data_IF_271220558222
#
_entry.id   IF_271220558222
#
_cell.length_a   1.000
_cell.length_b   1.000
_cell.length_c   1.000
_cell.angle_alpha   90.00
_cell.angle_beta   90.00
_cell.angle_gamma   90.00
#
_symmetry.space_group_name_H-M   'P 1'
#
loop_
_entity.id
_entity.type
_entity.pdbx_description
1 polymer ?
#
# COMPACT_ATOMS: atom_id res chain seq x y z
N UNK A 1 0.56 -18.82 4.14
CA UNK A 1 -0.22 -18.41 2.71
C UNK A 1 0.65 -17.39 2.10
N UNK A 2 0.35 -17.85 0.78
CA UNK A 2 0.70 -17.27 -0.11
C UNK A 2 -0.30 -15.74 -0.44
N UNK A 3 -0.05 -14.16 -0.27
CA UNK A 3 -0.70 -13.12 -0.69
C UNK A 3 -0.41 -12.61 -2.12
N UNK A 4 0.63 -12.81 -1.96
CA UNK A 4 0.98 -12.13 -3.78
C UNK A 4 1.83 -13.33 -4.97
N UNK A 5 1.23 -13.67 -5.88
CA UNK A 5 1.85 -14.52 -6.52
C UNK A 5 2.42 -14.23 -7.33
N UNK A 6 2.88 -12.86 -8.31
CA UNK A 6 4.08 -12.44 -8.76
C UNK A 6 4.91 -12.65 -8.84
N UNK A 7 5.30 -11.85 -7.68
CA UNK A 7 6.24 -11.40 -6.58
C UNK A 7 6.34 -12.55 -5.31
N UNK A 8 5.60 -13.72 -5.32
CA UNK A 8 5.93 -15.01 -4.22
C UNK A 8 6.10 -14.16 -3.13
N UNK A 9 4.81 -13.34 -2.41
CA UNK A 9 4.92 -12.73 -1.39
C UNK A 9 3.80 -13.65 -0.28
N UNK A 10 4.15 -13.94 0.94
CA UNK A 10 3.47 -14.82 1.74
C UNK A 10 3.11 -14.04 3.17
N UNK A 11 1.89 -14.56 3.84
CA UNK A 11 1.68 -14.07 5.09
C UNK A 11 2.92 -13.79 6.13
N UNK A 12 3.56 -15.06 5.94
CA UNK A 12 5.14 -14.86 6.75
C UNK A 12 5.83 -13.64 6.33
N UNK A 13 6.03 -13.42 5.07
CA UNK A 13 7.15 -11.99 4.91
C UNK A 13 6.36 -10.74 5.00
N UNK A 14 4.97 -10.54 4.94
CA UNK A 14 4.33 -8.95 5.65
C UNK A 14 4.59 -8.84 7.30
N UNK A 15 4.19 -9.72 7.54
CA UNK A 15 4.63 -10.34 9.32
C UNK A 15 6.30 -9.69 10.05
N UNK A 16 6.89 -10.70 8.89
CA UNK A 16 8.15 -9.94 9.06
C UNK A 16 8.85 -8.89 8.84
N UNK A 17 8.14 -8.61 7.89
CA UNK A 17 8.65 -6.93 7.27
C UNK A 17 8.15 -5.91 8.26
N UNK A 18 6.84 -6.06 8.77
CA UNK A 18 6.08 -5.17 9.87
C UNK A 18 6.88 -5.41 11.07
N UNK A 19 7.55 -6.30 11.48
CA UNK A 19 8.35 -6.49 13.02
C UNK A 19 9.54 -5.51 12.54
N UNK A 20 9.92 -5.65 11.60
CA UNK A 20 12.03 -5.00 11.24
C UNK A 20 11.18 -3.70 11.13
N UNK A 21 10.19 -3.48 10.43
CA UNK A 21 10.08 -1.96 10.39
C UNK A 21 9.84 -1.10 12.02
N UNK A 22 9.21 -1.65 12.36
CA UNK A 22 8.54 -1.61 13.95
C UNK A 22 9.81 -1.65 15.27
N UNK A 23 10.52 -2.50 14.83
CA UNK A 23 12.05 -2.56 15.83
C UNK A 23 12.94 -1.35 14.94
N UNK A 24 13.32 -1.06 14.09
CA UNK A 24 13.85 -0.43 13.48
C UNK A 24 13.18 0.88 13.92
N UNK A 25 12.07 1.18 13.54
CA UNK A 25 11.43 2.58 13.91
C UNK A 25 9.93 2.56 14.61
N UNK A 26 9.83 2.86 15.58
CA UNK A 26 8.88 2.46 16.40
C UNK A 26 7.28 3.61 15.77
N UNK A 27 8.01 4.86 15.37
CA UNK A 27 7.00 5.50 14.88
C UNK A 27 6.66 5.50 13.25
N UNK A 28 7.24 4.77 12.46
CA UNK A 28 7.23 4.34 11.07
C UNK A 28 5.87 4.20 10.65
N UNK A 29 5.49 4.96 9.97
CA UNK A 29 3.93 4.26 8.80
C UNK A 29 4.22 3.59 7.90
N UNK A 30 3.44 2.32 8.31
CA UNK A 30 4.31 1.13 7.52
C UNK A 30 2.73 1.09 6.32
N UNK A 31 3.46 1.34 5.31
CA UNK A 31 2.39 0.91 3.97
C UNK A 31 2.73 -0.13 3.07
N UNK A 32 2.17 -0.58 2.06
CA UNK A 32 2.37 -1.77 1.37
C UNK A 32 3.43 -1.77 0.28
N UNK A 33 3.83 -0.05 -0.11
CA UNK A 33 5.23 -0.10 -0.85
C UNK A 33 6.05 0.06 -0.02
N UNK A 34 5.90 0.12 0.78
CA UNK A 34 7.32 0.12 2.51
C UNK A 34 7.57 -1.46 2.66
N UNK A 35 6.54 -2.31 2.59
CA UNK A 35 6.76 -3.62 2.74
C UNK A 35 7.42 -4.40 1.43
N UNK A 36 6.96 -3.80 -0.19
CA UNK A 36 7.45 -3.95 -1.38
C UNK A 36 9.32 -4.06 -1.34
N UNK A 37 9.07 -2.53 -0.89
CA UNK A 37 10.30 -2.47 -0.80
C UNK A 37 11.34 -2.70 0.15
N UNK A 38 11.13 -2.99 1.48
CA UNK A 38 11.72 -4.05 2.35
C UNK A 38 12.39 -5.28 1.95
N UNK A 39 11.02 -6.17 1.02
CA UNK A 39 11.34 -7.22 0.37
C UNK A 39 12.04 -7.20 -0.43
N UNK A 40 12.77 -5.85 -1.00
CA UNK A 40 13.79 -5.80 -2.73
C UNK A 40 13.13 -6.45 -3.53
N UNK A 41 11.41 -5.85 -3.95
CA UNK A 41 10.35 -6.21 -4.41
C UNK A 41 9.40 -5.61 -5.03
N UNK A 42 8.94 -4.90 -6.13
CA UNK A 42 7.88 -4.12 -6.90
C UNK A 42 6.74 -4.98 -7.48
N UNK A 43 5.63 -3.88 -6.87
CA UNK A 43 4.42 -5.06 -6.95
C UNK A 43 4.24 -4.84 -9.05
N UNK A 44 3.65 -5.73 -8.96
CA UNK A 44 3.41 -6.16 -11.00
C UNK A 44 2.18 -5.91 -10.99
N UNK A 45 0.98 -6.58 -10.60
CA UNK A 45 -0.44 -6.81 -11.04
C UNK A 45 -1.52 -5.70 -10.21
N UNK A 46 -0.71 -6.05 -9.29
CA UNK A 46 -1.55 -5.38 -7.88
C UNK A 46 -3.14 -5.98 -7.71
N UNK A 47 -3.48 -7.41 -8.21
CA UNK A 47 -4.40 -8.41 -7.72
C UNK A 47 -4.56 -8.18 -6.32
N UNK A 48 -3.28 -8.95 -5.56
CA UNK A 48 -3.79 -9.18 -4.10
C UNK A 48 -3.84 -8.36 -3.48
N UNK A 49 -4.05 -6.58 -3.59
CA UNK A 49 -4.21 -5.30 -2.64
C UNK A 49 -4.62 -5.95 -1.64
N UNK A 50 -6.07 -6.22 -2.40
CA UNK A 50 -7.36 -6.65 -0.68
C UNK A 50 -6.58 -7.78 0.36
N UNK A 51 -6.07 -8.69 -0.24
CA UNK A 51 -5.84 -9.63 1.05
C UNK A 51 -4.66 -9.57 1.53
N UNK A 52 -3.57 -8.39 0.90
CA UNK A 52 -2.51 -7.74 1.12
C UNK A 52 -3.21 -6.61 2.49
N UNK A 53 -3.74 -6.00 2.14
CA UNK A 53 -3.98 -5.05 3.67
C UNK A 53 -4.62 -5.51 4.55
N UNK A 54 -5.73 -6.95 4.17
CA UNK A 54 -5.81 -7.12 5.41
C UNK A 54 -5.21 -8.45 6.05
N UNK A 55 -4.24 -8.49 5.53
CA UNK A 55 -3.21 -9.59 6.55
C UNK A 55 -1.90 -8.53 6.91
N UNK A 56 -2.16 -7.01 6.47
CA UNK A 56 -1.15 -6.21 6.94
C UNK A 56 -2.73 -5.91 8.72
N UNK A 57 -3.15 -5.46 8.14
CA UNK A 57 -4.77 -5.38 9.44
C UNK A 57 -4.55 -6.30 10.52
N UNK A 58 -4.07 -7.89 10.04
CA UNK A 58 -4.21 -8.77 11.17
C UNK A 58 -3.17 -8.76 12.13
N UNK A 59 -1.81 -7.80 12.15
CA UNK A 59 -1.27 -7.93 12.44
C UNK A 59 -0.96 -6.94 13.55
N UNK A 60 -0.83 -7.20 15.25
CA UNK A 60 -1.05 -6.42 16.03
C UNK A 60 0.00 -5.02 16.06
N UNK A 61 0.94 -5.07 15.29
CA UNK A 61 1.69 -3.88 15.65
C UNK A 61 1.41 -2.67 14.27
N UNK A 62 0.40 -3.03 13.62
CA UNK A 62 0.05 -1.85 12.50
C UNK A 62 -0.79 -0.53 13.11
N UNK A 63 -0.22 -0.59 14.48
CA UNK A 63 -0.63 0.66 15.30
C UNK A 63 -0.42 1.72 14.34
N UNK A 64 -0.82 3.11 14.23
CA UNK A 64 -0.74 4.41 13.81
C UNK A 64 -0.29 5.51 14.59
N UNK A 65 0.71 6.16 14.99
CA UNK A 65 1.07 6.87 15.78
C UNK A 65 -0.39 7.92 16.10
N UNK A 66 -0.72 8.29 17.05
CA UNK A 66 -1.54 8.77 17.89
C UNK A 66 -1.96 10.50 17.35
N UNK A 67 -0.52 11.38 16.76
CA UNK A 67 -0.48 12.32 16.26
C UNK A 67 -1.11 12.56 14.70
N UNK A 68 -1.42 11.46 14.35
CA UNK A 68 -1.54 10.98 12.66
C UNK A 68 -3.11 10.41 12.64
N UNK A 69 -3.53 10.20 13.59
CA UNK A 69 -5.09 9.48 13.79
C UNK A 69 -6.29 10.27 12.63
N UNK A 70 -6.19 11.65 13.23
CA UNK A 70 -7.10 12.34 12.90
C UNK A 70 -6.79 13.41 12.00
N UNK A 71 -5.71 13.34 10.88
CA UNK A 71 -5.40 14.55 9.97
C UNK A 71 -6.36 15.20 9.17
N UNK A 72 -7.46 13.99 8.95
CA UNK A 72 -8.42 14.59 7.96
C UNK A 72 -9.72 15.50 8.13
N UNK A 73 -9.88 15.53 9.87
CA UNK A 73 -11.08 16.26 10.39
C UNK A 73 -10.72 17.85 9.77
N UNK A 74 -10.18 18.44 9.06
CA UNK A 74 -10.27 19.80 8.75
C UNK A 74 -9.96 20.19 6.98
N UNK A 75 -10.73 19.42 6.17
CA UNK A 75 -11.24 19.46 4.76
C UNK A 75 -12.54 18.68 4.40
N UNK A 76 -13.66 18.77 4.78
CA UNK A 76 -14.62 18.90 4.67
C UNK A 76 -15.29 20.65 4.50
N UNK A 77 -15.16 20.98 3.44
CA UNK A 77 -15.60 21.84 2.56
C UNK A 77 -15.59 21.75 1.59
N UNK A 78 -16.06 20.34 0.39
CA UNK A 78 -16.28 19.60 -0.83
C UNK A 78 -16.29 21.55 -1.80
N UNK A 79 -15.52 22.37 -1.92
CA UNK A 79 -15.54 23.40 -2.78
C UNK A 79 -15.21 23.07 -4.53
N UNK A 80 -16.41 23.01 -4.89
CA UNK A 80 -16.63 23.02 -6.19
C UNK A 80 -15.68 21.93 -7.11
N UNK A 81 -16.23 21.19 -7.82
CA UNK A 81 -15.55 20.13 -8.63
C UNK A 81 -14.55 21.01 -9.85
N UNK A 82 -13.83 21.12 -9.87
CA UNK A 82 -11.94 21.59 -10.54
C UNK A 82 -11.98 20.03 -11.09
N UNK A 83 -12.43 20.31 -12.38
CA UNK A 83 -12.40 19.48 -13.76
C UNK A 83 -10.99 18.77 -13.74
N UNK A 84 -11.64 17.08 -13.72
CA UNK A 84 -10.13 16.22 -13.81
C UNK A 84 -9.55 16.63 -15.11
N UNK A 85 -8.36 16.95 -15.07
CA UNK A 85 -7.52 17.22 -16.59
C UNK A 85 -8.08 15.73 -17.66
N UNK A 86 -9.07 16.44 -18.71
CA UNK A 86 -8.86 15.42 -19.48
C UNK A 86 -7.54 14.88 -20.49
N UNK A 87 -6.97 14.14 -19.86
CA UNK A 87 -5.49 12.92 -21.19
C UNK A 87 -6.13 13.40 -22.00
N UNK A 88 -5.48 13.97 -22.87
CA UNK A 88 -5.37 13.45 -24.68
C UNK A 88 -4.94 12.16 -25.32
N UNK A 89 -4.16 11.33 -23.78
CA UNK A 89 -3.60 10.17 -24.25
C UNK A 89 -4.04 9.43 -25.29
N UNK A 90 -4.47 8.89 -26.23
CA UNK A 90 -4.97 7.96 -27.06
C UNK A 90 -4.33 6.51 -26.28
N UNK A 91 -4.71 5.46 -25.27
CA UNK A 91 -3.87 4.03 -25.04
C UNK A 91 -3.80 3.67 -26.57
N UNK A 92 -2.48 3.77 -26.63
CA UNK A 92 -2.53 2.71 -28.10
C UNK A 92 -1.80 1.16 -27.20
N UNK A 93 -3.07 0.54 -27.74
CA UNK A 93 -2.69 -1.07 -27.54
C UNK A 93 -1.57 -1.79 -28.49
N UNK A 94 -0.26 -1.80 -28.14
CA UNK A 94 0.98 -2.68 -28.74
C UNK A 94 0.27 -4.08 -28.76
N UNK A 95 0.07 -4.12 -30.24
CA UNK A 95 -0.79 -5.69 -30.67
C UNK A 95 1.06 -6.54 -30.55
N UNK A 96 0.79 -7.78 -29.13
CA UNK A 96 1.98 -8.55 -28.97
C UNK A 96 2.20 -9.33 -30.10
N UNK A 97 3.26 -9.52 -30.55
CA UNK A 97 3.61 -10.18 -31.84
C UNK A 97 4.06 -11.79 -31.46
#
# INVERSE_FOLDING_TARGET
>A
MIICHCTQITDHDIHAAIDWMRNADPETIITPGKIYHALGKAADCGGCMPLFLDTMRSNDKMEVPAQLRNMRRRTTQESTYEGRPQSHRLPQQSAAS
#
